data_IF_473762523496
#
_entry.id   IF_473762523496
#
_cell.length_a   1.000
_cell.length_b   1.000
_cell.length_c   1.000
_cell.angle_alpha   90.00
_cell.angle_beta   90.00
_cell.angle_gamma   90.00
#
_symmetry.space_group_name_H-M   'P 1'
#
loop_
_entity.id
_entity.type
_entity.pdbx_description
1 polymer ?
#
# COMPACT_ATOMS: atom_id res chain seq x y z
N UNK A 1 -10.57 -26.56 -8.65
CA UNK A 1 -10.00 -25.31 -8.84
C UNK A 1 -11.25 -24.49 -8.70
N UNK A 2 -11.42 -23.40 -8.12
CA UNK A 2 -11.96 -22.47 -8.41
C UNK A 2 -12.40 -21.40 -9.38
N UNK A 3 -12.60 -21.42 -10.45
CA UNK A 3 -12.92 -20.33 -11.82
C UNK A 3 -12.91 -19.04 -10.90
N UNK A 4 -11.79 -17.76 -11.31
CA UNK A 4 -12.13 -16.00 -10.98
C UNK A 4 -13.76 -15.98 -10.64
N UNK A 5 -13.81 -14.84 -9.24
CA UNK A 5 -15.47 -14.60 -8.83
C UNK A 5 -15.93 -15.87 -7.95
N UNK A 6 -15.21 -17.13 -7.95
CA UNK A 6 -15.99 -17.96 -7.50
C UNK A 6 -15.66 -17.85 -5.93
N UNK A 7 -16.47 -17.99 -5.03
CA UNK A 7 -16.24 -18.14 -3.83
C UNK A 7 -15.95 -19.58 -3.08
N UNK A 8 -15.52 -20.00 -2.19
CA UNK A 8 -15.19 -21.53 -1.55
C UNK A 8 -15.60 -21.96 -0.38
N UNK A 9 -16.52 -22.41 0.25
CA UNK A 9 -16.63 -22.32 1.50
C UNK A 9 -17.24 -20.73 2.39
N UNK A 10 -16.49 -21.19 3.65
CA UNK A 10 -16.65 -20.28 3.96
C UNK A 10 -15.33 -18.70 3.94
N UNK A 11 -14.79 -18.87 2.81
CA UNK A 11 -14.04 -18.03 1.99
C UNK A 11 -14.45 -17.00 1.21
N UNK A 12 -14.56 -15.49 1.60
CA UNK A 12 -15.33 -14.83 1.68
C UNK A 12 -15.03 -14.06 0.52
N UNK A 13 -13.34 -14.44 -0.05
CA UNK A 13 -12.73 -13.91 -1.36
C UNK A 13 -13.19 -14.66 -2.60
N UNK A 14 -13.00 -13.48 -3.71
CA UNK A 14 -13.34 -14.26 -4.79
C UNK A 14 -12.05 -13.60 -6.13
N UNK A 15 -11.11 -14.46 -6.77
CA UNK A 15 -10.46 -14.45 -7.57
C UNK A 15 -10.39 -12.89 -8.38
N UNK A 16 -10.06 -11.66 -8.36
CA UNK A 16 -9.89 -10.96 -9.12
C UNK A 16 -10.12 -11.59 -10.89
N UNK A 17 -10.70 -10.62 -11.85
CA UNK A 17 -10.92 -10.94 -12.72
C UNK A 17 -10.20 -10.45 -14.01
N UNK A 18 -9.22 -10.87 -14.44
CA UNK A 18 -8.26 -11.23 -15.75
C UNK A 18 -8.08 -9.44 -15.90
N UNK A 19 -9.25 -8.99 -16.41
CA UNK A 19 -9.42 -7.60 -17.64
C UNK A 19 -9.00 -6.43 -16.08
N UNK A 20 -9.52 -6.72 -14.64
CA UNK A 20 -9.96 -5.82 -13.86
C UNK A 20 -8.52 -5.99 -12.84
N UNK A 21 -7.86 -7.12 -12.65
CA UNK A 21 -6.42 -7.35 -12.06
C UNK A 21 -5.27 -6.72 -13.10
N UNK A 22 -5.37 -6.47 -14.34
CA UNK A 22 -4.74 -5.80 -15.53
C UNK A 22 -4.70 -4.46 -15.09
N UNK A 23 -5.78 -3.59 -14.53
CA UNK A 23 -5.70 -2.44 -14.73
C UNK A 23 -5.59 -2.10 -13.37
N UNK A 24 -6.09 -2.91 -12.30
CA UNK A 24 -5.39 -2.63 -10.79
C UNK A 24 -3.53 -2.75 -11.03
N UNK A 25 -3.18 -3.63 -11.49
CA UNK A 25 -1.37 -4.31 -11.68
C UNK A 25 -0.96 -2.76 -12.29
N UNK A 26 -1.31 -2.41 -12.98
CA UNK A 26 -1.16 -1.05 -13.35
C UNK A 26 -1.46 0.31 -12.89
N UNK A 27 -2.09 0.67 -12.44
CA UNK A 27 -2.66 1.45 -11.59
C UNK A 27 -1.34 1.28 -9.87
N UNK A 28 -1.33 0.33 -10.11
CA UNK A 28 -0.05 -0.01 -8.25
C UNK A 28 1.12 0.44 -8.83
N UNK A 29 1.67 0.10 -10.45
CA UNK A 29 3.16 0.30 -10.89
C UNK A 29 3.20 1.38 -10.83
N UNK A 30 1.81 2.80 -11.27
CA UNK A 30 1.97 3.94 -11.47
C UNK A 30 2.12 4.49 -10.59
N UNK A 31 2.29 3.92 -9.09
CA UNK A 31 2.45 4.78 -7.65
C UNK A 31 3.45 3.71 -6.99
N UNK A 32 4.22 3.43 -7.58
CA UNK A 32 5.65 2.27 -7.32
C UNK A 32 5.61 0.80 -6.67
N UNK A 33 4.63 0.25 -6.76
CA UNK A 33 3.62 -0.99 -6.02
C UNK A 33 4.09 -1.71 -6.94
N UNK A 34 4.64 -2.85 -6.55
CA UNK A 34 5.10 -4.00 -7.44
C UNK A 34 4.99 -5.18 -6.37
N UNK A 35 4.72 -6.73 -6.93
CA UNK A 35 4.93 -8.09 -6.54
C UNK A 35 5.23 -9.04 -7.16
N UNK A 36 5.53 -9.95 -6.51
CA UNK A 36 6.53 -11.24 -7.39
C UNK A 36 4.93 -11.71 -8.30
N UNK A 37 4.63 -12.88 -8.72
CA UNK A 37 3.78 -13.72 -9.72
C UNK A 37 3.26 -14.17 -9.01
N UNK A 38 3.80 -14.43 -7.99
CA UNK A 38 3.45 -16.08 -6.39
C UNK A 38 2.48 -15.41 -5.62
N UNK A 39 1.95 -13.92 -5.80
CA UNK A 39 0.93 -13.27 -5.48
C UNK A 39 -0.08 -12.97 -5.85
N UNK A 40 -1.28 -13.66 -6.00
CA UNK A 40 -2.56 -13.48 -6.94
C UNK A 40 -3.80 -12.34 -5.86
N UNK A 41 -4.29 -11.46 -7.09
CA UNK A 41 -5.51 -10.99 -6.13
C UNK A 41 -6.68 -10.84 -6.27
N UNK A 42 -7.34 -10.78 -5.23
CA UNK A 42 -8.65 -11.64 -4.77
C UNK A 42 -9.49 -9.94 -4.20
N UNK A 43 -10.82 -10.36 -4.02
CA UNK A 43 -11.39 -9.36 -3.76
C UNK A 43 -12.65 -9.73 -3.06
N UNK A 44 -12.72 -8.93 -1.87
CA UNK A 44 -14.04 -9.06 -1.00
C UNK A 44 -14.86 -7.67 -1.20
N UNK A 45 -16.03 -7.25 -1.72
CA UNK A 45 -17.14 -6.01 -1.80
C UNK A 45 -15.86 -5.11 -2.34
N UNK A 46 -15.54 -4.35 -2.36
CA UNK A 46 -14.74 -3.19 -2.69
C UNK A 46 -12.96 -3.34 -2.06
N UNK A 47 -12.65 -4.38 -1.34
CA UNK A 47 -11.20 -4.80 -0.17
C UNK A 47 -10.61 -5.39 -1.73
N UNK A 48 -8.90 -5.15 -1.59
CA UNK A 48 -8.61 -6.00 -3.00
C UNK A 48 -7.50 -6.40 -1.83
N UNK A 49 -6.83 -7.68 -2.29
CA UNK A 49 -6.11 -8.22 -1.31
C UNK A 49 -5.18 -9.00 -2.05
N UNK A 50 -3.81 -9.58 -1.90
CA UNK A 50 -2.78 -10.47 -1.90
C UNK A 50 -2.86 -11.28 -1.54
N UNK A 51 -2.71 -12.64 -1.73
CA UNK A 51 -2.66 -13.83 -1.14
C UNK A 51 -1.85 -14.71 -2.10
N UNK A 52 -1.00 -15.61 -1.34
CA UNK A 52 -0.07 -16.50 -2.32
C UNK A 52 -0.84 -17.33 -3.01
N UNK A 53 -0.07 -17.58 -4.36
CA UNK A 53 -0.74 -18.32 -5.39
C UNK A 53 -1.05 -19.51 -4.81
N UNK A 54 -0.32 -20.11 -3.90
CA UNK A 54 -0.51 -21.72 -3.40
C UNK A 54 -1.63 -21.83 -2.31
N UNK A 55 -2.46 -20.36 -1.94
CA UNK A 55 -3.79 -20.79 -0.77
C UNK A 55 -4.63 -21.31 -1.80
N UNK A 56 -5.18 -21.53 -2.90
CA UNK A 56 -6.48 -21.72 -3.41
C UNK A 56 -6.27 -23.26 -3.15
N UNK A 57 -5.64 -24.28 -2.85
CA UNK A 57 -5.31 -25.80 -2.73
C UNK A 57 -5.77 -25.81 -1.51
N UNK A 58 -5.93 -25.02 -0.26
CA UNK A 58 -5.90 -24.80 0.97
C UNK A 58 -7.65 -24.53 1.59
N UNK A 59 -8.02 -23.56 0.73
CA UNK A 59 -9.32 -22.74 0.82
C UNK A 59 -10.19 -24.20 1.40
N UNK A 60 -11.10 -24.15 2.94
CA UNK A 60 -11.66 -24.58 3.08
C UNK A 60 -11.20 -25.94 3.55
N UNK A 61 -10.10 -25.90 4.11
CA UNK A 61 -9.35 -26.70 4.75
C UNK A 61 -8.58 -26.51 5.94
N UNK A 62 -8.12 -25.33 5.67
CA UNK A 62 -7.12 -24.67 7.18
C UNK A 62 -8.02 -23.41 7.02
N UNK A 63 -7.92 -23.10 8.39
CA UNK A 63 -8.27 -21.77 8.97
C UNK A 63 -7.33 -20.49 8.55
N UNK A 64 -7.66 -19.55 7.90
CA UNK A 64 -6.36 -18.43 7.62
C UNK A 64 -7.09 -17.23 8.58
N UNK A 65 -6.24 -16.66 9.88
CA UNK A 65 -5.97 -15.81 10.51
C UNK A 65 -5.66 -14.27 9.73
N UNK A 66 -4.72 -14.11 9.00
CA UNK A 66 -3.83 -13.47 8.34
C UNK A 66 -3.60 -13.87 6.92
N UNK A 67 -4.53 -14.25 6.01
CA UNK A 67 -3.78 -15.37 4.97
C UNK A 67 -3.17 -14.79 3.58
N UNK A 68 -3.38 -13.00 3.74
CA UNK A 68 -2.51 -11.79 2.66
C UNK A 68 -2.11 -10.52 2.76
N UNK A 69 -1.88 -9.78 2.36
CA UNK A 69 -1.78 -8.32 2.75
C UNK A 69 -3.24 -7.76 1.81
N UNK A 70 -3.76 -6.88 2.56
CA UNK A 70 -4.81 -5.58 1.68
C UNK A 70 -3.96 -4.92 0.93
N UNK A 71 -4.34 -4.79 -0.02
CA UNK A 71 -3.68 -3.71 -0.79
C UNK A 71 -4.78 -2.48 -0.89
N UNK A 72 -5.73 -2.46 -1.09
CA UNK A 72 -6.42 -1.15 -1.42
C UNK A 72 -8.10 -1.78 -1.38
N UNK A 73 -8.61 -0.40 -1.43
CA UNK A 73 -9.92 -0.28 -1.20
C UNK A 73 -10.42 0.33 -2.64
N UNK A 74 -11.40 -0.22 -3.48
CA UNK A 74 -11.93 0.14 -4.39
C UNK A 74 -12.66 1.66 -4.46
N UNK A 75 -12.67 2.26 -4.87
CA UNK A 75 -13.78 3.99 -5.29
C UNK A 75 -14.11 3.94 -6.62
N UNK A 76 -14.92 4.96 -6.66
CA UNK A 76 -15.65 5.53 -8.16
C UNK A 76 -14.09 6.13 -8.76
N UNK A 77 -13.35 6.72 -8.46
CA UNK A 77 -11.76 7.77 -9.13
C UNK A 77 -10.74 7.06 -8.93
N UNK A 78 -10.91 5.70 -7.97
CA UNK A 78 -9.47 4.81 -8.40
C UNK A 78 -9.73 4.10 -6.83
N UNK A 79 -8.16 4.06 -6.84
CA UNK A 79 -8.05 2.79 -5.55
C UNK A 79 -7.68 3.78 -4.31
N UNK A 80 -7.81 3.41 -3.38
CA UNK A 80 -7.24 3.99 -2.22
C UNK A 80 -6.19 2.59 -1.67
N UNK A 81 -4.82 3.45 -1.19
CA UNK A 81 -3.55 2.13 -0.99
C UNK A 81 -3.76 2.09 0.18
N UNK A 82 -3.86 0.99 0.73
CA UNK A 82 -3.02 0.72 2.13
C UNK A 82 -2.30 0.87 2.63
N UNK A 83 -1.78 1.34 4.09
CA UNK A 83 -0.26 1.72 4.63
C UNK A 83 0.47 0.33 4.62
N UNK A 84 -0.07 -0.83 4.77
CA UNK A 84 0.25 -2.17 5.30
C UNK A 84 1.19 -2.47 3.78
N UNK A 85 0.01 -2.48 3.10
CA UNK A 85 0.72 -2.27 1.23
C UNK A 85 1.77 -1.77 1.04
N UNK A 86 1.42 -0.21 1.09
CA UNK A 86 2.90 0.56 0.58
C UNK A 86 3.65 -0.19 1.16
N UNK A 87 4.06 0.16 2.96
CA UNK A 87 5.03 -0.14 3.25
C UNK A 87 5.83 -1.64 2.77
N UNK A 88 4.84 -2.54 2.55
CA UNK A 88 5.72 -4.14 1.63
C UNK A 88 5.91 -4.41 1.04
N UNK A 89 4.84 -3.43 -0.13
CA UNK A 89 5.76 -3.64 -1.89
C UNK A 89 6.06 -2.61 -2.00
N UNK A 90 6.71 -1.35 -1.86
CA UNK A 90 7.41 -0.24 -2.15
C UNK A 90 9.11 -0.67 -1.91
N UNK A 91 9.22 -0.68 -3.10
CA UNK A 91 10.64 -0.96 -3.12
C UNK A 91 11.78 -0.08 -2.80
N UNK A 92 12.65 -0.78 -2.15
CA UNK A 92 13.51 0.57 -1.60
C UNK A 92 15.08 1.63 -2.67
N UNK A 93 14.54 1.43 -3.67
CA UNK A 93 15.33 1.97 -4.78
C UNK A 93 14.24 2.43 -5.67
N UNK A 94 12.76 2.47 -5.09
CA UNK A 94 11.74 2.89 -6.35
C UNK A 94 12.14 4.27 -6.74
N UNK A 95 12.54 4.46 -8.09
CA UNK A 95 12.24 5.73 -8.77
C UNK A 95 11.40 6.99 -8.16
N UNK A 96 10.48 6.22 -8.35
CA UNK A 96 8.84 7.10 -7.93
C UNK A 96 9.22 7.55 -6.90
N UNK A 97 9.84 7.27 -5.86
CA UNK A 97 9.87 7.60 -4.55
C UNK A 97 10.49 8.86 -4.60
N UNK A 98 9.81 9.33 -2.80
CA UNK A 98 10.19 11.07 -2.70
C UNK A 98 11.23 10.92 -1.67
N UNK A 99 12.10 11.43 -0.76
CA UNK A 99 12.93 11.10 0.49
C UNK A 99 13.07 12.11 0.55
N UNK A 100 12.67 12.42 2.09
CA UNK A 100 12.22 12.96 3.06
C UNK A 100 13.16 13.28 3.87
N UNK A 101 13.97 15.30 3.85
CA UNK A 101 14.62 15.01 5.19
C UNK A 101 14.50 14.60 6.41
N UNK A 102 15.27 14.46 7.07
CA UNK A 102 14.61 14.39 8.90
C UNK A 102 13.88 15.28 9.44
N UNK A 103 13.41 16.28 9.38
CA UNK A 103 12.76 16.76 10.27
C UNK A 103 11.25 17.02 8.72
N UNK A 104 11.50 16.49 7.63
CA UNK A 104 9.96 16.22 7.18
C UNK A 104 9.49 14.93 7.75
N UNK A 105 10.72 14.14 7.49
CA UNK A 105 10.33 12.86 8.90
C UNK A 105 9.53 12.69 9.66
N UNK A 106 10.00 13.40 10.78
CA UNK A 106 9.89 13.82 12.06
C UNK A 106 8.15 14.36 12.19
N UNK A 107 7.91 15.09 10.92
CA UNK A 107 6.75 15.69 11.16
C UNK A 107 5.49 14.56 10.39
N UNK A 108 6.14 13.79 8.91
CA UNK A 108 5.11 12.81 8.88
C UNK A 108 4.69 11.95 9.79
N UNK A 109 5.53 11.27 10.69
CA UNK A 109 5.37 10.66 11.89
C UNK A 109 4.14 11.04 12.70
N UNK A 110 4.76 12.20 13.12
CA UNK A 110 3.20 13.26 13.91
C UNK A 110 1.74 13.44 13.40
N UNK A 111 1.79 12.62 12.17
CA UNK A 111 0.52 13.48 11.41
C UNK A 111 0.94 14.22 10.15
N UNK A 112 1.50 14.69 10.65
CA UNK A 112 1.92 16.39 10.07
C UNK A 112 1.81 16.34 8.14
N UNK A 113 1.31 17.53 7.32
CA UNK A 113 1.70 17.33 6.42
C UNK A 113 3.12 17.49 5.95
N UNK A 114 3.58 17.77 4.96
CA UNK A 114 5.28 18.18 4.75
C UNK A 114 5.61 19.09 3.93
N UNK A 115 6.08 20.02 4.05
CA UNK A 115 6.22 21.23 2.83
C UNK A 115 7.89 21.06 2.14
N UNK A 116 8.06 20.41 1.19
CA UNK A 116 9.40 20.20 0.85
C UNK A 116 9.89 21.53 -0.25
N UNK A 117 10.88 21.98 0.27
CA UNK A 117 11.25 22.96 -0.63
C UNK A 117 11.21 22.44 -2.51
N UNK A 118 11.59 21.44 -2.82
CA UNK A 118 11.17 21.43 -3.92
C UNK A 118 9.90 20.10 -4.15
N UNK A 119 8.79 20.14 -4.44
CA UNK A 119 8.08 19.42 -3.83
C UNK A 119 7.81 18.43 -5.80
N UNK A 120 7.94 17.01 -5.47
CA UNK A 120 7.79 16.35 -6.49
C UNK A 120 6.76 16.59 -7.71
N UNK A 121 7.09 16.26 -8.73
CA UNK A 121 6.18 16.52 -10.41
C UNK A 121 4.80 15.49 -9.85
N UNK A 122 5.05 14.49 -9.51
CA UNK A 122 3.56 12.89 -9.54
C UNK A 122 2.82 13.99 -8.71
N UNK A 123 1.06 13.58 -8.51
CA UNK A 123 0.48 13.89 -7.59
C UNK A 123 0.49 12.90 -6.32
N UNK A 124 0.84 11.57 -6.46
CA UNK A 124 0.80 10.36 -5.57
C UNK A 124 2.29 10.01 -5.57
N UNK A 125 2.92 9.74 -4.53
CA UNK A 125 4.27 9.41 -4.57
C UNK A 125 4.59 8.89 -3.20
N UNK A 126 5.35 7.71 -2.89
CA UNK A 126 6.23 7.00 -1.91
C UNK A 126 6.89 8.02 -0.87
N UNK A 127 6.63 8.30 -0.07
CA UNK A 127 7.51 8.86 0.76
C UNK A 127 8.57 7.80 1.59
N UNK A 128 10.07 8.06 1.54
CA UNK A 128 10.83 7.66 2.10
C UNK A 128 11.54 8.57 2.94
N UNK A 129 12.42 7.80 4.04
CA UNK A 129 13.72 8.40 4.76
C UNK A 129 14.68 7.10 5.16
N UNK A 130 15.65 7.68 4.75
CA UNK A 130 17.23 6.68 4.76
C UNK A 130 16.48 5.35 3.49
N UNK A 131 15.72 5.85 2.80
CA UNK A 131 15.26 4.99 1.50
C UNK A 131 14.89 3.62 2.28
N UNK A 132 14.05 3.60 3.06
CA UNK A 132 12.80 3.39 4.16
C UNK A 132 11.52 4.15 3.49
N UNK A 133 10.30 3.19 3.15
CA UNK A 133 9.06 3.76 2.93
C UNK A 133 8.65 4.11 4.02
N UNK A 134 7.66 5.30 3.98
CA UNK A 134 6.69 5.41 5.31
C UNK A 134 5.86 5.58 4.81
N UNK A 135 5.16 5.82 3.37
CA UNK A 135 3.61 5.68 3.41
C UNK A 135 3.65 6.79 1.56
N UNK A 136 2.67 6.12 1.95
CA UNK A 136 1.73 6.87 0.39
C UNK A 136 1.41 8.50 0.45
N UNK A 137 2.00 9.89 0.05
CA UNK A 137 1.98 11.05 -0.04
C UNK A 137 0.98 11.52 -1.22
N UNK A 138 0.12 12.39 -1.10
CA UNK A 138 -0.67 13.35 -1.90
C UNK A 138 -0.41 14.46 -2.21
N UNK A 139 0.44 14.82 -3.25
CA UNK A 139 0.30 16.33 -3.62
C UNK A 139 -0.87 17.27 -3.59
N UNK A 140 -0.46 18.35 -2.57
CA UNK A 140 -2.18 19.72 -2.66
C UNK A 140 -1.26 20.51 -2.65
N UNK A 141 -0.82 21.17 -4.08
CA UNK A 141 -0.79 23.01 -4.10
C UNK A 141 1.21 22.35 -3.84
N UNK A 142 1.82 23.00 -2.67
CA UNK A 142 2.89 22.56 -1.91
C UNK A 142 3.75 22.23 -1.16
N UNK A 143 2.54 21.10 -1.05
CA UNK A 143 2.48 20.07 0.31
C UNK A 143 2.35 19.09 0.45
N UNK A 144 2.90 18.14 1.02
CA UNK A 144 2.15 16.81 1.17
C UNK A 144 1.71 16.23 1.90
N UNK A 145 0.50 15.73 1.35
CA UNK A 145 -0.64 15.58 2.53
C UNK A 145 -0.06 14.23 3.18
N UNK A 146 -0.13 13.81 4.43
CA UNK A 146 0.33 12.88 5.32
C UNK A 146 -1.03 12.14 5.48
N UNK A 147 -0.43 10.88 5.12
CA UNK A 147 -1.70 9.57 4.63
C UNK A 147 -1.20 8.62 6.23
N UNK A 148 -0.21 8.88 7.00
CA UNK A 148 0.36 8.05 8.24
C UNK A 148 -1.62 7.54 9.22
N UNK A 149 -1.58 6.76 9.54
CA UNK A 149 -2.34 6.07 9.89
C UNK A 149 -2.34 6.83 11.64
N UNK A 150 -3.33 7.19 11.58
CA UNK A 150 -3.37 7.96 13.84
C UNK A 150 -3.31 7.37 14.30
N UNK A 151 -3.21 5.82 14.38
CA UNK A 151 -2.96 4.71 15.30
C UNK A 151 -1.38 4.82 15.75
N UNK A 152 -0.65 5.16 14.45
CA UNK A 152 0.21 5.05 14.64
C UNK A 152 1.49 6.08 15.03
N UNK A 153 0.57 7.46 14.90
CA UNK A 153 0.86 8.86 14.90
C UNK A 153 1.89 9.06 16.59
N UNK A 154 3.14 9.57 16.79
CA UNK A 154 3.59 9.92 17.46
C UNK A 154 3.92 11.10 17.89
N UNK A 155 3.81 11.73 18.71
CA UNK A 155 3.70 13.22 19.18
C UNK A 155 5.21 13.25 20.01
N UNK A 156 6.27 13.06 20.37
CA UNK A 156 6.93 12.56 21.15
C UNK A 156 8.22 12.65 20.20
N UNK A 157 9.73 12.67 20.53
CA UNK A 157 11.01 12.25 19.87
C UNK A 157 11.03 11.17 19.11
N UNK A 158 10.63 11.20 18.05
CA UNK A 158 10.66 9.78 17.64
C UNK A 158 12.40 9.55 17.11
N UNK A 159 12.89 9.97 16.34
CA UNK A 159 14.15 9.37 16.48
C UNK A 159 15.23 9.47 17.73
N UNK A 160 15.23 8.33 18.46
CA UNK A 160 16.09 8.25 19.58
C UNK A 160 17.46 9.28 19.21
N UNK A 161 17.83 10.30 20.64
CA UNK A 161 18.43 11.07 20.06
C UNK A 161 19.93 10.08 20.73
N UNK A 162 20.79 10.68 19.66
CA UNK A 162 22.28 9.53 19.38
C UNK A 162 22.87 10.32 20.07
N UNK A 163 22.35 11.35 21.23
CA UNK A 163 22.98 11.93 21.65
C UNK A 163 23.49 11.05 23.58
#
# INVERSE_FOLDING_TARGET
MPSPGYKVGNFPFSRMKPKEEALLINAAAAVGLQWHDDLHLWQRDKEIWLFPAHIAPLIGKVRFSRPGIKLAESHNKGYRWQHEAVIALAGVDNPLSFELTHQEAEEWYRGRDVYPQTPPIKDDVIVTYQRQPLGLAKKVGSRLKNSYPRELVRDGRLFASNT
#
